data_IF_901709268620
#
_entry.id   IF_901709268620
#
_cell.length_a   1.000
_cell.length_b   1.000
_cell.length_c   1.000
_cell.angle_alpha   90.00
_cell.angle_beta   90.00
_cell.angle_gamma   90.00
#
_symmetry.space_group_name_H-M   'P 1'
#
loop_
_entity.id
_entity.type
_entity.pdbx_description
1 polymer ?
#
# COMPACT_ATOMS: atom_id res chain seq x y z
N UNK A 1 -24.97 0.63 -13.01
CA UNK A 1 -25.14 -0.05 -11.99
C UNK A 1 -25.04 -1.44 -12.45
N UNK A 2 -23.98 -2.37 -11.95
CA UNK A 2 -24.29 -3.15 -11.87
C UNK A 2 -22.46 -3.71 -11.82
N UNK A 3 -21.36 -3.06 -10.70
CA UNK A 3 -20.33 -3.58 -10.45
C UNK A 3 -20.29 -4.14 -9.33
N UNK A 4 -19.62 -5.51 -9.51
CA UNK A 4 -19.03 -5.91 -7.54
C UNK A 4 -18.38 -5.56 -6.71
N UNK A 5 -18.81 -5.47 -5.94
CA UNK A 5 -18.47 -5.21 -4.56
C UNK A 5 -17.29 -6.16 -4.38
N UNK A 6 -16.19 -6.55 -4.24
CA UNK A 6 -15.09 -7.41 -3.15
C UNK A 6 -14.27 -6.83 -2.00
N UNK A 7 -14.79 -7.38 -0.88
CA UNK A 7 -13.95 -7.15 -0.24
C UNK A 7 -12.57 -7.65 0.19
N UNK A 8 -11.42 -7.19 0.65
CA UNK A 8 -9.85 -8.22 0.72
C UNK A 8 -9.91 -7.23 2.07
N UNK A 9 -8.94 -8.47 2.73
CA UNK A 9 -8.16 -8.21 3.74
C UNK A 9 -7.32 -6.42 3.88
N UNK A 10 -7.75 -5.84 4.67
CA UNK A 10 -6.99 -4.32 4.26
C UNK A 10 -5.22 -4.07 5.29
N UNK A 11 -5.64 -4.96 5.95
CA UNK A 11 -4.40 -5.19 6.54
C UNK A 11 -2.67 -4.90 6.28
N UNK A 12 -2.41 -4.07 6.41
CA UNK A 12 -0.94 -3.71 6.09
C UNK A 12 -1.03 -3.05 4.22
N UNK A 13 -1.64 -2.70 3.80
CA UNK A 13 -1.67 -2.51 2.63
C UNK A 13 -1.14 -1.07 2.80
N UNK A 14 -1.18 -0.35 3.19
CA UNK A 14 -0.27 1.12 3.36
C UNK A 14 0.86 1.19 3.59
N UNK A 15 1.60 -0.30 4.31
CA UNK A 15 2.76 -0.76 4.93
C UNK A 15 3.85 -1.35 3.57
N UNK A 16 3.46 -2.30 3.11
CA UNK A 16 4.10 -3.21 2.48
C UNK A 16 3.83 -2.27 1.17
N UNK A 17 5.40 -2.32 0.49
CA UNK A 17 5.38 -1.69 -1.13
C UNK A 17 4.98 -2.57 -2.28
N UNK A 18 4.18 -2.09 -2.53
CA UNK A 18 3.15 -2.70 -3.77
C UNK A 18 4.43 -2.95 -5.25
N UNK A 19 5.36 -2.24 -5.34
CA UNK A 19 6.80 -2.67 -6.31
C UNK A 19 7.42 -3.75 -5.52
N UNK A 20 7.89 -4.13 -4.32
CA UNK A 20 8.78 -5.52 -3.99
C UNK A 20 8.39 -6.09 -3.23
N UNK A 21 7.29 -5.73 -2.09
CA UNK A 21 6.18 -6.71 -1.59
C UNK A 21 7.32 -6.71 0.10
N UNK A 22 8.48 -5.58 -0.17
CA UNK A 22 9.21 -5.18 0.90
C UNK A 22 7.83 -4.62 2.29
N UNK A 23 8.00 -5.08 3.70
CA UNK A 23 7.03 -4.88 5.21
C UNK A 23 7.93 -4.04 5.42
N UNK A 24 7.62 -2.28 5.64
CA UNK A 24 8.26 -1.47 5.96
C UNK A 24 7.78 -1.23 6.88
N UNK A 25 6.75 -1.92 7.74
CA UNK A 25 6.52 -1.78 9.21
C UNK A 25 5.41 -0.46 9.52
N UNK A 26 5.47 0.06 10.22
CA UNK A 26 4.39 1.27 10.92
C UNK A 26 4.78 2.36 10.58
N UNK A 27 4.02 3.27 9.71
CA UNK A 27 4.34 4.85 9.19
C UNK A 27 3.41 5.51 10.32
N UNK A 28 3.54 6.78 10.83
CA UNK A 28 2.79 7.60 11.15
C UNK A 28 1.94 7.95 10.32
N UNK A 29 0.79 8.59 10.78
CA UNK A 29 -0.45 8.79 10.18
C UNK A 29 -0.08 10.49 9.45
N UNK A 30 0.63 11.19 10.02
CA UNK A 30 1.37 11.97 9.35
C UNK A 30 2.70 12.10 8.25
N UNK A 31 2.79 10.72 8.06
CA UNK A 31 3.69 10.18 6.55
C UNK A 31 3.19 9.84 5.45
N UNK A 32 2.56 10.61 4.71
CA UNK A 32 1.85 10.60 3.25
C UNK A 32 2.82 10.14 2.71
N UNK A 33 3.77 10.14 2.15
CA UNK A 33 4.76 9.58 1.34
C UNK A 33 6.29 9.46 2.13
N UNK A 34 6.80 7.91 1.41
CA UNK A 34 8.38 7.51 2.29
C UNK A 34 8.49 6.77 0.93
N UNK A 35 9.85 6.37 1.17
CA UNK A 35 11.03 5.73 -0.25
C UNK A 35 10.98 4.01 0.47
N UNK A 36 11.19 3.57 -0.20
CA UNK A 36 11.30 1.97 0.53
C UNK A 36 12.41 1.66 0.44
N UNK A 37 13.00 1.51 1.62
CA UNK A 37 14.60 1.00 1.99
C UNK A 37 14.84 -0.24 1.08
N UNK A 38 13.97 -1.03 0.92
CA UNK A 38 14.19 -2.14 0.13
C UNK A 38 14.44 -2.06 -1.65
N UNK A 39 13.16 -1.28 -2.02
CA UNK A 39 14.09 -0.78 -3.70
C UNK A 39 13.82 0.42 -4.23
N UNK A 40 13.74 1.43 -3.18
CA UNK A 40 14.11 2.71 -3.65
C UNK A 40 13.20 3.18 -4.04
N UNK A 41 11.69 2.59 -4.43
CA UNK A 41 10.92 3.42 -4.67
C UNK A 41 10.00 4.19 -3.86
N UNK A 42 9.24 5.82 -4.63
CA UNK A 42 8.98 6.67 -3.73
C UNK A 42 7.49 6.11 -3.96
N UNK A 43 6.33 6.40 -2.60
CA UNK A 43 5.30 6.17 -2.38
C UNK A 43 4.35 7.53 -1.76
N UNK A 44 3.29 7.13 -2.21
CA UNK A 44 2.15 8.21 -1.42
C UNK A 44 1.19 6.80 -0.91
N UNK A 45 0.95 6.93 0.28
CA UNK A 45 0.34 6.23 1.00
C UNK A 45 -0.84 5.28 0.75
N UNK A 46 -1.36 6.55 -0.13
CA UNK A 46 -3.13 5.87 -0.35
C UNK A 46 -3.09 5.24 -1.67
N UNK A 47 -1.93 5.66 -2.64
CA UNK A 47 -1.70 5.43 -3.73
C UNK A 47 -1.08 3.94 -3.80
N UNK A 48 -0.13 3.53 -2.55
CA UNK A 48 0.24 2.52 -2.52
C UNK A 48 -1.08 1.19 -1.88
N UNK A 49 -1.54 1.66 -0.57
CA UNK A 49 -2.57 0.95 -0.24
C UNK A 49 -3.66 0.94 -1.41
N UNK A 50 -3.68 1.45 -2.61
CA UNK A 50 -4.76 1.01 -3.47
C UNK A 50 -4.19 0.15 -4.48
N UNK A 51 -2.52 0.17 -4.90
CA UNK A 51 -2.54 -0.71 -5.70
C UNK A 51 -1.99 -2.36 -4.94
N UNK A 52 -2.40 -2.27 -3.37
CA UNK A 52 -1.90 -3.77 -2.66
C UNK A 52 -3.01 -4.07 -2.90
N UNK A 53 -4.36 -3.24 -2.67
CA UNK A 53 -5.66 -4.02 -2.82
C UNK A 53 -6.15 -4.00 -3.86
N UNK A 54 -5.96 -3.55 -5.29
CA UNK A 54 -6.19 -4.22 -6.27
C UNK A 54 -5.24 -5.67 -6.67
N UNK A 55 -3.65 -5.84 -5.98
CA UNK A 55 -3.55 -7.16 -6.04
C UNK A 55 -3.66 -8.44 -5.47
N UNK A 56 -4.35 -7.66 -4.58
CA UNK A 56 -5.30 -8.93 -3.03
C UNK A 56 -5.96 -9.49 -4.18
#
# INVERSE_FOLDING_TARGET
YGKQLITVNPRKTSQVCSNCHYDDGHHALDIREWTCPNCGTNHDRDINAAKNILSA
#
